data_IF_910316602956
#
_entry.id   IF_910316602956
#
_cell.length_a   1.000
_cell.length_b   1.000
_cell.length_c   1.000
_cell.angle_alpha   90.00
_cell.angle_beta   90.00
_cell.angle_gamma   90.00
#
_symmetry.space_group_name_H-M   'P 1'
#
loop_
_entity.id
_entity.type
_entity.pdbx_description
1 polymer ?
#
# COMPACT_ATOMS: atom_id res chain seq x y z
N UNK A 1 8.37 14.08 1.07
CA UNK A 1 8.50 12.56 0.43
C UNK A 1 7.64 12.20 1.93
N UNK A 2 6.50 10.87 1.43
CA UNK A 2 5.34 10.30 2.05
C UNK A 2 6.20 9.27 2.54
N UNK A 3 6.39 8.92 3.90
CA UNK A 3 7.57 7.55 4.61
C UNK A 3 5.84 6.81 5.01
N UNK A 4 6.46 5.70 5.66
CA UNK A 4 5.72 4.61 6.95
C UNK A 4 6.48 5.07 7.69
N UNK A 5 5.96 5.14 8.78
CA UNK A 5 6.31 5.19 10.56
C UNK A 5 5.69 3.63 10.58
N UNK A 6 6.29 3.06 11.62
CA UNK A 6 6.37 1.72 12.35
C UNK A 6 5.06 1.15 13.02
N UNK A 7 4.01 2.24 13.32
CA UNK A 7 2.60 2.33 13.10
C UNK A 7 1.51 2.59 12.14
N UNK A 8 1.84 2.48 11.01
CA UNK A 8 1.29 2.94 9.44
C UNK A 8 1.17 4.56 9.45
N UNK A 9 1.66 5.32 10.39
CA UNK A 9 1.29 6.93 10.65
C UNK A 9 2.15 7.52 9.13
N UNK A 10 1.92 8.49 8.31
CA UNK A 10 2.39 9.25 7.62
C UNK A 10 3.72 9.87 8.13
N UNK A 11 4.73 9.94 7.35
CA UNK A 11 5.26 10.54 7.83
C UNK A 11 5.95 11.47 6.61
N UNK A 12 5.63 13.13 6.56
CA UNK A 12 5.84 13.99 5.44
C UNK A 12 6.73 14.76 6.42
N UNK A 13 7.66 14.81 6.90
CA UNK A 13 8.55 16.28 7.24
C UNK A 13 8.68 17.14 6.27
N UNK A 14 8.06 18.29 6.47
CA UNK A 14 8.29 19.55 6.23
C UNK A 14 9.10 20.98 7.01
N UNK A 15 10.18 20.95 6.12
CA UNK A 15 11.27 22.60 7.32
C UNK A 15 10.24 23.37 7.69
N UNK A 16 10.28 23.84 9.21
CA UNK A 16 9.46 24.80 9.82
C UNK A 16 10.71 26.07 9.79
N UNK A 17 11.58 25.95 9.57
CA UNK A 17 13.06 26.95 9.53
C UNK A 17 12.95 27.09 8.40
N UNK A 18 13.71 28.54 7.85
CA UNK A 18 13.69 29.29 6.63
C UNK A 18 16.12 29.05 6.47
N UNK A 19 16.01 29.19 4.98
CA UNK A 19 17.63 29.68 4.78
C UNK A 19 18.19 30.74 5.14
N UNK A 20 19.07 30.66 6.21
CA UNK A 20 20.09 30.95 6.72
C UNK A 20 19.54 31.70 8.20
N UNK A 21 18.87 30.50 8.64
CA UNK A 21 18.43 30.95 10.13
C UNK A 21 19.28 29.99 11.15
N UNK A 22 19.57 31.38 12.16
CA UNK A 22 20.51 30.31 12.88
C UNK A 22 19.51 29.50 14.64
N UNK A 23 20.41 27.92 13.98
CA UNK A 23 19.66 26.79 14.56
C UNK A 23 20.31 26.70 15.99
N UNK A 24 20.32 26.02 17.11
CA UNK A 24 20.16 25.80 18.48
C UNK A 24 20.30 24.36 18.11
N UNK A 25 21.60 23.48 18.64
CA UNK A 25 21.45 21.95 19.46
C UNK A 25 21.73 22.47 20.33
N UNK A 26 21.82 21.15 21.37
CA UNK A 26 21.87 20.87 22.77
C UNK A 26 20.46 20.34 23.81
N UNK A 27 20.52 20.92 25.03
CA UNK A 27 19.28 20.93 25.93
C UNK A 27 18.31 21.40 25.40
N UNK A 28 17.84 22.36 24.58
CA UNK A 28 17.05 22.94 23.61
C UNK A 28 16.98 23.35 22.41
N UNK A 29 16.77 21.83 21.73
CA UNK A 29 17.03 22.30 20.10
C UNK A 29 16.13 22.90 19.67
N UNK A 30 16.57 23.26 18.51
CA UNK A 30 15.18 23.94 17.57
C UNK A 30 15.02 22.83 16.40
N UNK A 31 13.61 22.76 16.41
CA UNK A 31 12.89 21.97 15.54
C UNK A 31 13.07 22.34 14.57
N UNK A 32 13.75 21.31 13.48
CA UNK A 32 13.73 21.79 11.76
C UNK A 32 12.71 21.71 10.85
N UNK A 33 12.38 20.56 11.51
CA UNK A 33 10.79 19.84 10.20
C UNK A 33 10.01 19.32 11.64
N UNK A 34 8.78 19.44 10.87
CA UNK A 34 7.37 18.55 11.46
C UNK A 34 6.82 18.16 10.18
N UNK A 35 5.79 17.20 10.84
CA UNK A 35 4.57 16.19 9.73
C UNK A 35 3.51 16.59 10.03
N UNK A 36 2.32 15.54 9.35
CA UNK A 36 1.08 15.55 9.93
C UNK A 36 1.06 15.03 10.87
N UNK A 37 1.61 14.01 12.15
CA UNK A 37 2.04 13.40 12.97
C UNK A 37 2.58 14.07 14.19
N UNK A 38 2.86 15.57 13.85
CA UNK A 38 4.38 16.01 14.52
C UNK A 38 3.93 17.56 15.15
N UNK A 39 4.44 18.09 16.34
CA UNK A 39 4.43 19.29 16.50
C UNK A 39 4.92 19.84 17.45
N UNK A 40 6.05 21.15 17.52
CA UNK A 40 7.44 21.38 17.64
C UNK A 40 8.31 20.26 18.07
N UNK A 41 8.23 18.96 17.14
CA UNK A 41 9.40 18.13 17.26
C UNK A 41 8.60 16.86 18.65
N UNK A 42 7.43 17.21 18.73
CA UNK A 42 6.54 15.62 19.65
C UNK A 42 5.67 15.62 18.71
N UNK A 43 5.31 13.95 19.26
CA UNK A 43 3.97 13.17 18.67
C UNK A 43 2.68 14.13 18.98
N UNK A 44 2.40 14.07 17.69
CA UNK A 44 0.61 14.85 17.71
C UNK A 44 0.22 13.75 17.12
N UNK A 45 -0.68 12.87 17.08
CA UNK A 45 -1.68 11.78 16.59
C UNK A 45 -3.04 12.48 16.52
N UNK A 46 -3.57 12.79 17.64
CA UNK A 46 -4.15 13.68 17.80
C UNK A 46 -4.78 14.73 18.17
N UNK A 47 -5.85 15.45 18.79
CA UNK A 47 -6.40 16.28 19.02
C UNK A 47 -7.30 16.77 20.36
N UNK A 48 -6.58 17.44 20.99
CA UNK A 48 -7.35 18.03 22.24
C UNK A 48 -8.84 18.57 21.82
N UNK A 49 -10.03 17.73 22.43
CA UNK A 49 -11.11 18.01 21.89
C UNK A 49 -11.81 18.01 23.62
N UNK A 50 -12.98 19.28 23.54
CA UNK A 50 -13.48 19.50 24.65
C UNK A 50 -14.90 18.61 25.01
N UNK A 51 -14.80 18.00 26.08
CA UNK A 51 -15.89 16.41 25.84
C UNK A 51 -16.52 17.43 27.35
N UNK A 52 -18.30 16.85 26.75
CA UNK A 52 -19.10 16.79 28.08
C UNK A 52 -19.51 15.49 27.86
N UNK A 53 -19.83 14.96 29.33
CA UNK A 53 -20.43 13.71 29.85
C UNK A 53 -21.67 14.25 30.07
N UNK A 54 -22.62 13.54 29.38
CA UNK A 54 -24.26 13.67 29.22
C UNK A 54 -24.84 12.41 28.80
N UNK A 55 -25.92 11.90 29.23
CA UNK A 55 -26.96 11.37 28.26
C UNK A 55 -27.63 12.34 27.46
N UNK A 56 -27.71 11.74 25.87
CA UNK A 56 -28.33 12.80 24.77
C UNK A 56 -29.58 11.93 24.20
N UNK A 57 -30.52 11.72 24.64
CA UNK A 57 -31.79 11.22 23.83
C UNK A 57 -31.45 9.58 23.59
N UNK A 58 -30.52 9.18 24.45
CA UNK A 58 -30.27 7.24 23.64
C UNK A 58 -29.00 7.58 22.54
N UNK A 59 -28.99 8.45 21.84
CA UNK A 59 -27.88 8.44 20.60
C UNK A 59 -26.23 7.91 21.82
N UNK A 60 -26.04 8.48 22.81
CA UNK A 60 -24.37 7.40 22.85
C UNK A 60 -24.72 6.29 24.24
N UNK A 61 -25.51 5.52 24.31
CA UNK A 61 -26.22 4.70 24.41
C UNK A 61 -24.88 3.38 24.40
N UNK A 62 -24.35 3.31 25.83
CA UNK A 62 -22.74 2.27 25.67
C UNK A 62 -21.62 3.07 25.14
N UNK A 63 -21.13 2.76 23.95
CA UNK A 63 -19.79 3.19 23.58
C UNK A 63 -20.11 3.88 22.41
N UNK A 64 -21.19 4.40 21.98
CA UNK A 64 -21.78 5.48 21.06
C UNK A 64 -21.55 7.24 21.69
N UNK A 65 -20.71 7.70 20.39
CA UNK A 65 -20.26 8.79 21.17
C UNK A 65 -21.21 10.11 19.80
N UNK A 66 -21.16 11.10 20.28
CA UNK A 66 -21.81 12.28 19.28
C UNK A 66 -20.82 12.89 19.56
N UNK A 67 -20.32 13.30 17.71
CA UNK A 67 -19.51 14.08 17.88
C UNK A 67 -20.46 14.98 16.76
N UNK A 68 -19.26 16.88 17.05
CA UNK A 68 -20.03 18.02 15.93
C UNK A 68 -19.51 17.77 14.65
N UNK A 69 -20.62 18.14 13.78
CA UNK A 69 -19.83 17.95 12.27
C UNK A 69 -19.24 18.60 11.69
N UNK A 70 -18.36 19.65 12.51
CA UNK A 70 -17.50 20.55 12.46
C UNK A 70 -16.02 19.68 12.49
N UNK A 71 -16.36 18.57 13.17
CA UNK A 71 -14.94 17.31 13.15
C UNK A 71 -14.88 16.91 12.34
N UNK A 72 -15.63 16.72 11.47
CA UNK A 72 -15.32 15.61 10.19
C UNK A 72 -15.53 17.01 9.00
N UNK A 73 -15.77 18.35 9.09
CA UNK A 73 -15.87 18.67 7.89
C UNK A 73 -14.40 19.78 7.95
N UNK A 74 -13.88 20.19 8.84
CA UNK A 74 -12.53 20.64 9.18
C UNK A 74 -11.27 19.47 9.06
N UNK A 75 -11.89 18.17 9.12
CA UNK A 75 -10.90 17.23 8.85
C UNK A 75 -9.72 17.22 10.51
N UNK A 76 -10.51 17.17 11.19
CA UNK A 76 -9.90 17.25 12.50
C UNK A 76 -9.63 15.94 12.92
N UNK A 77 -10.20 14.97 13.05
CA UNK A 77 -10.02 13.09 12.88
C UNK A 77 -9.76 12.48 11.90
N UNK A 78 -9.42 13.36 10.36
CA UNK A 78 -8.77 12.51 9.60
C UNK A 78 -7.16 12.49 9.30
N UNK A 79 -7.21 10.99 9.44
CA UNK A 79 -5.70 10.52 9.45
C UNK A 79 -5.26 9.88 7.98
N UNK A 80 -3.62 10.02 7.82
CA UNK A 80 -3.43 9.40 6.62
C UNK A 80 -2.68 7.88 7.05
N UNK A 81 -2.91 6.92 6.84
CA UNK A 81 -2.30 5.56 7.40
C UNK A 81 -1.27 4.89 5.94
N UNK A 82 -0.16 4.45 5.87
CA UNK A 82 0.65 4.01 5.04
C UNK A 82 0.94 2.54 4.96
N UNK A 83 0.39 2.00 3.78
CA UNK A 83 0.44 0.60 4.28
C UNK A 83 1.02 0.30 2.87
N UNK A 84 1.99 -1.39 3.28
CA UNK A 84 2.85 -1.97 2.97
C UNK A 84 2.86 -3.31 2.16
N UNK A 85 2.50 -3.49 0.79
CA UNK A 85 2.73 -4.66 0.53
C UNK A 85 3.58 -4.89 -0.64
N UNK A 86 4.32 -6.34 -0.11
CA UNK A 86 5.62 -6.48 -0.63
C UNK A 86 5.29 -7.98 -1.51
N UNK A 87 5.67 -8.08 -2.52
CA UNK A 87 5.76 -9.67 -3.45
C UNK A 87 7.09 -9.76 -3.99
N UNK A 88 7.56 -11.04 -3.44
CA UNK A 88 8.89 -11.98 -3.81
C UNK A 88 8.58 -12.26 -5.45
N UNK A 89 9.46 -12.69 -6.18
CA UNK A 89 9.06 -13.39 -7.26
C UNK A 89 10.52 -14.83 -7.10
N UNK A 90 9.98 -15.76 -7.01
CA UNK A 90 11.34 -17.39 -6.57
C UNK A 90 11.31 -17.69 -7.38
N UNK A 91 12.57 -18.76 -7.81
CA UNK A 91 13.00 -20.05 -8.27
C UNK A 91 12.03 -21.04 -7.77
N UNK A 92 10.81 -21.36 -8.68
CA UNK A 92 10.23 -22.79 -8.15
C UNK A 92 10.73 -23.99 -8.94
N UNK A 93 10.73 -25.48 -8.90
CA UNK A 93 11.55 -26.67 -9.37
C UNK A 93 10.38 -26.79 -10.29
N UNK A 94 9.14 -26.05 -10.87
CA UNK A 94 8.80 -25.67 -12.57
C UNK A 94 9.29 -24.77 -13.37
N UNK A 95 10.42 -23.88 -12.93
CA UNK A 95 10.57 -22.62 -13.33
C UNK A 95 10.77 -21.77 -12.49
N UNK A 96 11.31 -20.78 -12.95
CA UNK A 96 11.07 -19.04 -12.34
C UNK A 96 9.53 -18.77 -12.50
N UNK A 97 9.22 -17.69 -11.26
CA UNK A 97 8.34 -16.87 -10.70
C UNK A 97 8.77 -15.37 -11.78
N UNK A 98 7.92 -15.12 -12.30
CA UNK A 98 7.86 -14.18 -13.28
C UNK A 98 7.04 -12.51 -12.35
N UNK A 99 7.50 -11.68 -12.13
CA UNK A 99 6.53 -10.42 -12.69
C UNK A 99 6.74 -9.53 -13.78
N UNK A 100 4.98 -9.71 -14.18
CA UNK A 100 4.91 -8.91 -15.68
C UNK A 100 3.30 -8.68 -15.58
N UNK A 101 3.22 -7.78 -16.89
CA UNK A 101 2.11 -7.57 -17.23
C UNK A 101 1.23 -8.74 -18.01
N UNK A 102 2.16 -9.50 -18.40
CA UNK A 102 1.46 -10.31 -19.47
C UNK A 102 0.64 -11.20 -18.48
N UNK A 103 -0.31 -11.04 -18.08
CA UNK A 103 -1.37 -11.76 -16.86
C UNK A 103 -2.33 -12.72 -18.12
N UNK A 104 -2.37 -14.10 -18.27
CA UNK A 104 -4.07 -15.08 -18.72
C UNK A 104 -4.98 -14.35 -18.33
N UNK A 105 -6.54 -14.22 -18.49
CA UNK A 105 -7.52 -14.32 -18.54
C UNK A 105 -7.91 -12.96 -17.62
N UNK A 106 -7.05 -11.52 -17.38
CA UNK A 106 -7.31 -10.31 -16.94
C UNK A 106 -7.54 -9.56 -18.19
N UNK A 107 -8.51 -8.56 -17.64
CA UNK A 107 -9.49 -7.69 -18.79
C UNK A 107 -8.21 -6.48 -18.73
N UNK A 108 -7.89 -5.84 -20.38
CA UNK A 108 -7.03 -4.63 -20.39
C UNK A 108 -7.33 -3.42 -19.12
N UNK A 109 -8.65 -3.64 -18.72
CA UNK A 109 -9.35 -1.83 -17.85
C UNK A 109 -8.39 -2.17 -16.25
N UNK A 110 -8.05 -4.31 -15.93
CA UNK A 110 -7.57 -4.21 -14.86
C UNK A 110 -5.95 -3.90 -15.23
N UNK A 111 -5.11 -4.14 -16.31
CA UNK A 111 -3.73 -3.69 -16.20
C UNK A 111 -3.36 -2.29 -16.57
N UNK A 112 -4.95 -1.11 -17.19
CA UNK A 112 -4.17 0.12 -17.28
C UNK A 112 -3.42 1.03 -16.38
N UNK A 113 -3.42 0.43 -15.13
CA UNK A 113 -2.36 1.51 -14.05
C UNK A 113 -1.22 0.87 -13.86
N UNK A 114 -1.05 -0.33 -14.69
CA UNK A 114 0.17 -1.35 -14.00
C UNK A 114 1.75 -0.63 -15.30
N UNK A 115 2.64 -0.82 -15.08
CA UNK A 115 3.58 -0.18 -16.57
C UNK A 115 4.00 -1.76 -17.11
N UNK A 116 4.99 -1.43 -17.95
CA UNK A 116 5.21 -2.33 -18.54
C UNK A 116 6.21 -3.75 -18.32
N UNK A 117 6.59 -3.66 -16.47
CA UNK A 117 6.66 -4.22 -15.89
C UNK A 117 6.13 -4.88 -15.09
N UNK A 118 4.73 -4.89 -15.12
CA UNK A 118 3.29 -5.33 -14.60
C UNK A 118 3.54 -4.79 -12.86
N UNK A 119 4.22 -3.89 -12.66
CA UNK A 119 4.38 -2.78 -11.37
C UNK A 119 3.14 -1.56 -11.35
N UNK A 120 2.40 -1.21 -10.63
CA UNK A 120 1.42 -0.68 -10.50
C UNK A 120 2.35 1.00 -10.52
N UNK A 121 1.21 2.23 -11.26
CA UNK A 121 2.09 3.30 -11.29
C UNK A 121 1.43 4.42 -10.14
N UNK A 122 2.91 5.16 -9.52
CA UNK A 122 2.82 6.02 -8.51
C UNK A 122 1.77 7.03 -9.17
N UNK A 123 0.66 7.35 -7.97
CA UNK A 123 -0.27 8.15 -8.33
C UNK A 123 -1.48 7.51 -8.82
N UNK A 124 -1.74 6.17 -8.77
CA UNK A 124 -2.84 5.31 -9.19
C UNK A 124 -3.74 5.49 -8.14
N UNK A 125 -4.93 5.37 -8.29
CA UNK A 125 -6.35 5.40 -7.14
C UNK A 125 -6.89 3.75 -7.53
N UNK A 126 -6.70 3.12 -6.02
CA UNK A 126 -7.08 1.51 -6.30
C UNK A 126 -7.61 1.18 -5.28
N UNK A 127 -8.63 0.18 -5.80
CA UNK A 127 -9.46 -0.38 -5.02
C UNK A 127 -9.24 -2.19 -4.40
N UNK A 128 -10.04 -2.47 -3.80
CA UNK A 128 -9.78 -3.79 -3.09
C UNK A 128 -10.05 -4.63 -4.67
N UNK A 129 -9.26 -5.87 -4.55
CA UNK A 129 -9.14 -6.80 -6.14
C UNK A 129 -8.34 -6.18 -7.52
N UNK A 130 -8.20 -4.71 -7.18
CA UNK A 130 -7.06 -4.50 -8.12
C UNK A 130 -5.85 -5.09 -7.74
N UNK A 131 -5.55 -4.79 -9.34
CA UNK A 131 -3.66 -5.22 -8.78
C UNK A 131 -2.61 -4.61 -9.06
N UNK A 132 -1.78 -4.52 -7.73
CA UNK A 132 -0.27 -3.83 -7.62
C UNK A 132 0.54 -4.24 -8.48
N UNK A 133 0.97 -5.59 -8.40
CA UNK A 133 1.91 -6.21 -9.08
C UNK A 133 1.63 -7.72 -9.48
N UNK A 134 1.46 -7.42 -11.12
CA UNK A 134 1.49 -8.69 -11.88
C UNK A 134 2.42 -9.57 -12.13
N UNK A 135 2.19 -11.15 -11.12
CA UNK A 135 3.24 -12.12 -11.30
C UNK A 135 2.47 -13.40 -11.61
N UNK A 136 3.07 -14.25 -12.24
CA UNK A 136 2.69 -15.42 -12.94
C UNK A 136 3.52 -16.33 -12.26
N UNK A 137 3.29 -17.82 -11.86
CA UNK A 137 3.80 -19.11 -11.74
C UNK A 137 3.76 -19.76 -12.42
N UNK A 138 4.92 -20.65 -12.87
CA UNK A 138 4.71 -22.14 -13.74
C UNK A 138 3.48 -22.73 -12.84
N UNK A 139 3.22 -23.57 -14.14
CA UNK A 139 1.76 -24.83 -13.42
C UNK A 139 2.69 -26.12 -13.63
N UNK A 140 2.69 -26.68 -12.99
CA UNK A 140 3.18 -28.56 -13.30
C UNK A 140 2.03 -28.92 -13.74
N UNK A 141 2.90 -29.98 -14.61
CA UNK A 141 1.59 -31.23 -15.46
C UNK A 141 0.14 -31.39 -14.92
N UNK A 142 0.51 -31.74 -13.46
CA UNK A 142 -0.59 -32.54 -12.65
C UNK A 142 -1.79 -31.33 -12.30
N UNK A 143 -1.51 -29.84 -12.23
CA UNK A 143 -2.30 -28.64 -11.95
C UNK A 143 -3.11 -28.61 -13.76
N UNK A 144 -3.50 -29.21 -14.21
CA UNK A 144 -3.95 -28.94 -15.74
C UNK A 144 -5.28 -29.54 -15.67
N UNK A 145 -6.30 -28.78 -15.90
CA UNK A 145 -7.83 -29.20 -16.51
C UNK A 145 -7.58 -29.97 -17.57
N UNK A 146 -8.73 -30.69 -17.71
CA UNK A 146 -8.69 -31.83 -19.27
C UNK A 146 -9.01 -30.46 -20.26
N UNK A 147 -9.49 -29.68 -20.32
CA UNK A 147 -9.04 -29.03 -21.63
C UNK A 147 -8.01 -27.88 -21.59
N UNK A 148 -7.37 -27.89 -21.06
CA UNK A 148 -6.10 -27.41 -21.11
C UNK A 148 -5.16 -28.36 -21.87
N UNK A 149 -5.24 -29.70 -20.92
CA UNK A 149 -4.70 -30.82 -21.57
C UNK A 149 -5.13 -30.88 -23.20
N UNK A 150 -6.07 -30.59 -23.34
CA UNK A 150 -6.59 -30.85 -24.76
C UNK A 150 -5.65 -29.89 -25.55
N UNK A 151 -6.23 -28.23 -25.11
CA UNK A 151 -5.25 -27.40 -25.93
C UNK A 151 -3.43 -27.60 -25.83
N UNK A 152 -3.31 -28.01 -25.37
CA UNK A 152 -1.63 -28.28 -25.22
C UNK A 152 -1.54 -29.21 -26.60
N UNK A 153 -2.28 -30.31 -26.39
CA UNK A 153 -2.30 -31.47 -27.22
C UNK A 153 -2.59 -31.14 -28.53
N UNK A 154 -3.31 -30.01 -29.10
CA UNK A 154 -3.62 -29.33 -30.79
C UNK A 154 -2.85 -27.98 -31.08
N UNK A 155 -2.25 -27.15 -29.98
CA UNK A 155 -1.43 -26.51 -30.16
C UNK A 155 0.22 -26.14 -29.78
N UNK A 156 0.68 -27.50 -29.17
CA UNK A 156 1.89 -27.71 -28.98
C UNK A 156 2.20 -27.39 -27.43
N UNK A 157 3.61 -27.05 -27.70
CA UNK A 157 4.44 -26.83 -25.90
C UNK A 157 4.50 -25.05 -25.98
N UNK A 158 3.83 -24.14 -26.85
CA UNK A 158 4.10 -22.87 -26.79
C UNK A 158 3.11 -22.38 -25.81
N UNK A 159 2.13 -22.46 -25.68
CA UNK A 159 1.69 -21.98 -24.49
C UNK A 159 2.46 -22.57 -22.72
N UNK A 160 2.94 -21.40 -22.51
CA UNK A 160 3.48 -21.54 -21.44
C UNK A 160 2.41 -21.22 -20.00
N UNK A 161 1.81 -22.54 -19.34
CA UNK A 161 0.84 -22.74 -18.77
C UNK A 161 1.48 -22.17 -17.54
N UNK A 162 1.21 -20.58 -16.76
CA UNK A 162 1.63 -20.13 -15.69
C UNK A 162 -0.17 -19.99 -15.28
N UNK A 163 0.05 -19.59 -14.06
CA UNK A 163 -0.89 -18.89 -12.86
C UNK A 163 -0.42 -18.22 -12.89
N UNK A 164 -2.01 -17.26 -12.54
CA UNK A 164 -1.91 -15.60 -11.67
C UNK A 164 -1.67 -15.63 -10.39
N UNK A 165 -0.60 -15.40 -9.64
CA UNK A 165 -0.49 -15.09 -8.63
C UNK A 165 -0.21 -13.46 -8.19
N UNK A 166 -0.44 -13.16 -9.05
CA UNK A 166 -0.20 -11.46 -8.92
C UNK A 166 -0.38 -10.77 -7.52
N UNK A 167 0.35 -9.90 -7.42
CA UNK A 167 -0.13 -8.81 -5.72
C UNK A 167 -1.56 -8.40 -6.58
N UNK A 168 -2.76 -8.51 -5.40
CA UNK A 168 -3.64 -7.75 -5.02
C UNK A 168 -4.52 -6.69 -3.92
N UNK A 169 -4.80 -5.76 -4.24
CA UNK A 169 -5.45 -4.88 -2.75
C UNK A 169 -6.25 -6.11 -2.05
N UNK A 170 -6.06 -6.05 -0.75
CA UNK A 170 -6.89 -6.90 0.35
C UNK A 170 -8.19 -6.44 0.18
N UNK A 171 -9.23 -7.39 0.25
CA UNK A 171 -11.01 -6.59 0.30
C UNK A 171 -11.09 -5.69 1.65
N UNK A 172 -11.81 -4.80 1.86
CA UNK A 172 -12.13 -3.70 2.26
C UNK A 172 -11.11 -2.30 2.62
N UNK A 173 -9.88 -2.99 1.39
CA UNK A 173 -8.74 -1.35 1.18
C UNK A 173 -9.09 -0.71 -0.11
N UNK A 174 -8.38 0.25 0.25
CA UNK A 174 -8.41 1.57 -1.36
C UNK A 174 -7.65 2.48 -0.47
N UNK A 175 -6.63 3.03 -1.33
CA UNK A 175 -6.18 4.01 -0.96
C UNK A 175 -5.21 4.76 -2.59
N UNK A 176 -3.97 5.28 -2.76
CA UNK A 176 -3.71 6.07 -3.63
C UNK A 176 -2.26 5.52 -3.52
N UNK A 177 -1.48 4.85 -4.52
CA UNK A 177 -0.17 4.77 -4.50
C UNK A 177 0.71 5.79 -4.57
N UNK A 178 1.70 5.62 -3.08
CA UNK A 178 2.96 6.85 -2.96
C UNK A 178 3.91 6.52 -3.59
N UNK A 179 4.58 5.21 -3.63
CA UNK A 179 5.45 4.78 -3.79
C UNK A 179 5.77 3.20 -4.22
N UNK A 180 6.62 3.02 -5.22
CA UNK A 180 6.91 1.15 -5.53
C UNK A 180 8.60 1.10 -5.44
N UNK A 181 8.70 0.41 -4.93
CA UNK A 181 10.48 -0.13 -4.86
C UNK A 181 10.32 -1.48 -5.31
N UNK A 182 11.55 -1.34 -6.11
CA UNK A 182 12.08 -3.17 -6.72
C UNK A 182 13.36 -3.06 -6.36
N UNK A 183 13.89 -4.57 -5.82
CA UNK A 183 14.36 -4.68 -5.43
C UNK A 183 15.29 -5.85 -6.46
N UNK A 184 16.38 -6.60 -6.56
CA UNK A 184 16.80 -7.18 -7.83
C UNK A 184 17.88 -7.88 -7.18
N UNK A 185 18.33 -9.08 -7.69
CA UNK A 185 19.85 -9.64 -7.30
C UNK A 185 20.46 -8.78 -8.43
N UNK A 186 20.16 -8.39 -9.71
CA UNK A 186 21.20 -7.64 -10.55
C UNK A 186 21.32 -6.56 -10.24
N UNK A 187 20.62 -5.92 -9.48
CA UNK A 187 21.45 -4.56 -8.91
C UNK A 187 21.98 -4.38 -7.44
N UNK A 188 22.48 -5.89 -7.23
CA UNK A 188 23.44 -6.31 -5.87
C UNK A 188 22.54 -6.22 -4.50
N UNK A 189 21.21 -6.07 -4.57
CA UNK A 189 20.06 -6.38 -3.51
C UNK A 189 20.59 -7.60 -3.08
N UNK A 190 20.65 -7.59 -1.41
CA UNK A 190 20.54 -8.48 -0.47
C UNK A 190 19.18 -9.08 -0.52
N UNK A 191 18.69 -9.60 -1.19
CA UNK A 191 17.60 -11.13 -1.40
C UNK A 191 17.82 -12.34 -0.74
N UNK A 192 16.95 -12.84 -0.15
CA UNK A 192 16.48 -14.16 0.62
C UNK A 192 17.19 -15.18 -0.16
N UNK A 193 17.59 -16.14 -0.32
CA UNK A 193 17.78 -18.17 -0.83
C UNK A 193 16.55 -18.20 -1.65
N UNK A 194 16.83 -17.65 -3.09
CA UNK A 194 15.92 -18.40 -4.16
C UNK A 194 14.67 -17.77 -4.60
N UNK A 195 15.33 -16.45 -4.11
CA UNK A 195 13.97 -14.86 -4.35
C UNK A 195 15.03 -14.48 -5.70
N UNK A 196 14.48 -13.53 -6.55
CA UNK A 196 15.17 -13.04 -7.46
C UNK A 196 14.92 -11.69 -7.76
N UNK A 197 13.93 -11.35 -7.16
CA UNK A 197 13.15 -10.12 -7.36
C UNK A 197 12.00 -9.31 -6.19
N UNK A 198 11.96 -8.14 -5.45
CA UNK A 198 10.55 -7.84 -4.26
C UNK A 198 10.68 -7.07 -4.58
N UNK A 199 9.31 -6.84 -5.05
CA UNK A 199 8.63 -5.58 -4.96
C UNK A 199 7.92 -5.13 -3.98
N UNK A 200 7.62 -3.85 -3.59
CA UNK A 200 7.16 -3.37 -2.56
C UNK A 200 6.15 -1.78 -2.86
N UNK A 201 4.89 -2.11 -2.89
CA UNK A 201 3.98 -1.10 -2.99
C UNK A 201 3.72 -0.42 -1.57
N UNK A 202 3.86 0.87 -1.72
CA UNK A 202 3.19 1.77 -0.44
C UNK A 202 2.14 2.04 -0.80
N UNK A 203 0.95 2.30 -0.29
CA UNK A 203 -0.48 2.35 -0.60
C UNK A 203 -0.54 3.68 0.70
N UNK A 204 -1.17 4.58 0.38
CA UNK A 204 -1.53 6.04 1.00
C UNK A 204 -3.65 5.98 1.58
N UNK A 205 -4.01 5.52 2.65
CA UNK A 205 -5.16 5.67 2.68
C UNK A 205 -5.29 6.59 4.13
N UNK A 206 -6.36 7.53 3.10
CA UNK A 206 -6.86 8.60 4.40
C UNK A 206 -8.16 8.04 4.90
N UNK A 207 -8.05 7.69 6.09
CA UNK A 207 -9.03 7.71 7.02
C UNK A 207 -9.97 8.63 8.07
N UNK A 208 -11.30 8.66 7.17
CA UNK A 208 -12.01 9.56 7.79
C UNK A 208 -13.22 9.00 8.58
N UNK A 209 -13.69 10.33 9.76
CA UNK A 209 -14.87 9.79 10.88
C UNK A 209 -15.84 9.76 9.88
N UNK A 210 -16.69 8.07 9.86
CA UNK A 210 -17.92 8.18 9.13
C UNK A 210 -19.03 8.04 10.69
N UNK A 211 -20.39 7.79 10.33
CA UNK A 211 -21.63 7.46 10.89
C UNK A 211 -21.39 6.19 11.21
N UNK A 212 -21.20 5.53 12.22
CA UNK A 212 -21.11 3.53 12.97
C UNK A 212 -20.01 3.23 12.93
N UNK A 213 -18.40 4.14 12.93
CA UNK A 213 -17.60 4.19 13.18
C UNK A 213 -17.50 3.81 14.43
#
# INVERSE_FOLDING_TARGET
>A
KFLRSNHGTCINQKPIVSVGERVHGGDDPTVLADGPATDQGEIALGRNILVGFMTWEGYNYEDAVLLNERLVKEDVYTSIHIEEYEIDARDTKLGPEEITRDISNVGEDALKDLDERGIIRIGAEVHAGDILVGKVTPKGETDLTAEERLLRAIFGEKAREVRDTSLKVPHGESGIVVDAKVFTRENGDELGRGVNEVVRVYLAQRRKLLVGD
#
